data_IF_951144309107
#
_entry.id   IF_951144309107
#
_cell.length_a   1.000
_cell.length_b   1.000
_cell.length_c   1.000
_cell.angle_alpha   90.00
_cell.angle_beta   90.00
_cell.angle_gamma   90.00
#
_symmetry.space_group_name_H-M   'P 1'
#
loop_
_entity.id
_entity.type
_entity.pdbx_description
1 polymer ?
#
# COMPACT_ATOMS: atom_id res chain seq x y z
N UNK A 1 -34.40 18.99 -5.09
CA UNK A 1 -33.27 19.86 -4.14
C UNK A 1 -32.41 20.43 -5.40
N UNK A 2 -31.30 21.55 -5.16
CA UNK A 2 -30.51 21.86 -5.92
C UNK A 2 -29.45 20.93 -5.23
N UNK A 3 -28.18 20.40 -6.33
CA UNK A 3 -27.58 20.17 -5.92
C UNK A 3 -26.50 20.77 -4.85
N UNK A 4 -25.61 19.59 -4.59
CA UNK A 4 -24.43 20.19 -2.94
C UNK A 4 -23.37 21.06 -3.81
N UNK A 5 -23.26 22.42 -3.69
CA UNK A 5 -22.18 23.09 -4.14
C UNK A 5 -20.96 22.33 -3.36
N UNK A 6 -20.94 21.93 -2.20
CA UNK A 6 -19.83 21.46 -2.03
C UNK A 6 -19.02 20.47 -2.70
N UNK A 7 -17.53 20.47 -2.76
CA UNK A 7 -17.17 19.35 -3.91
C UNK A 7 -17.09 18.07 -3.09
N UNK A 8 -17.03 17.10 -4.25
CA UNK A 8 -16.59 15.36 -3.67
C UNK A 8 -15.02 15.73 -3.28
N UNK A 9 -14.25 14.92 -2.70
CA UNK A 9 -12.98 14.97 -1.97
C UNK A 9 -12.88 13.44 -2.42
N UNK A 10 -11.36 12.82 -3.23
CA UNK A 10 -10.54 11.78 -3.28
C UNK A 10 -9.17 12.14 -2.72
N UNK A 11 -8.97 11.65 -1.86
CA UNK A 11 -7.75 11.58 -1.17
C UNK A 11 -7.02 9.93 -1.63
N UNK A 12 -5.97 9.90 -2.85
CA UNK A 12 -5.56 9.04 -3.26
C UNK A 12 -4.05 8.87 -2.60
N UNK A 13 -3.91 7.75 -1.72
CA UNK A 13 -2.51 7.34 -1.38
C UNK A 13 -1.70 6.33 -2.18
N UNK A 14 -0.06 6.19 -2.35
CA UNK A 14 0.40 5.68 -2.48
C UNK A 14 1.48 4.65 -1.68
N UNK A 15 1.63 3.52 -1.13
CA UNK A 15 3.00 3.19 0.19
C UNK A 15 4.10 3.17 -0.83
N UNK A 16 5.03 4.23 -0.29
CA UNK A 16 6.36 4.03 -0.82
C UNK A 16 6.81 4.72 -2.05
N UNK A 17 5.58 5.37 -2.74
CA UNK A 17 5.83 5.76 -3.94
C UNK A 17 6.72 7.19 -3.93
N UNK A 18 8.02 6.59 -4.26
CA UNK A 18 9.03 7.94 -4.62
C UNK A 18 8.80 9.18 -5.72
N UNK A 19 9.20 10.45 -5.49
CA UNK A 19 8.56 11.00 -6.81
C UNK A 19 9.69 11.05 -7.45
N UNK A 20 11.12 10.39 -7.38
CA UNK A 20 11.59 9.87 -8.11
C UNK A 20 11.39 8.66 -9.65
N UNK A 21 10.08 7.94 -8.91
CA UNK A 21 9.05 7.41 -9.62
C UNK A 21 8.23 7.80 -10.64
N UNK A 22 7.83 9.25 -10.63
CA UNK A 22 6.97 9.96 -11.31
C UNK A 22 7.36 10.35 -12.19
N UNK A 23 6.94 10.72 -13.27
CA UNK A 23 7.24 11.02 -14.59
C UNK A 23 7.18 12.56 -14.45
N UNK A 24 6.49 13.15 -13.95
CA UNK A 24 6.36 15.08 -13.80
C UNK A 24 6.59 15.57 -12.99
N UNK A 25 7.75 14.51 -12.02
CA UNK A 25 8.92 14.98 -11.42
C UNK A 25 10.08 15.07 -11.97
N UNK A 26 10.39 14.20 -13.10
CA UNK A 26 11.34 14.68 -13.71
C UNK A 26 12.67 13.99 -13.79
N UNK A 27 12.58 12.79 -13.08
CA UNK A 27 13.71 11.37 -12.83
C UNK A 27 13.82 10.76 -13.80
N UNK A 28 12.87 10.61 -15.13
CA UNK A 28 12.72 9.85 -16.16
C UNK A 28 13.02 8.35 -16.20
N UNK A 29 12.75 7.97 -14.77
CA UNK A 29 12.82 6.37 -14.73
C UNK A 29 11.42 5.44 -15.02
N UNK A 30 10.30 6.17 -14.93
CA UNK A 30 9.10 5.64 -15.13
C UNK A 30 8.55 6.50 -16.01
N UNK A 31 7.03 5.77 -16.90
CA UNK A 31 5.85 6.94 -17.41
C UNK A 31 4.44 6.87 -16.47
N UNK A 32 4.21 7.74 -16.05
CA UNK A 32 3.03 7.88 -15.20
C UNK A 32 1.94 8.81 -15.93
N UNK A 33 1.12 8.78 -17.13
CA UNK A 33 0.51 9.59 -17.56
C UNK A 33 -0.80 10.46 -17.14
N UNK A 34 -1.31 9.32 -16.19
CA UNK A 34 -2.84 9.72 -15.20
C UNK A 34 -2.56 10.68 -14.36
N UNK A 35 -1.08 10.45 -13.99
CA UNK A 35 -0.55 11.30 -12.49
C UNK A 35 -0.21 12.34 -13.33
N UNK A 36 0.70 12.53 -14.51
CA UNK A 36 1.01 13.86 -14.38
C UNK A 36 -0.31 14.44 -15.62
N UNK A 37 -1.28 13.74 -16.11
CA UNK A 37 -2.65 14.90 -16.38
C UNK A 37 -3.10 15.37 -15.20
N UNK A 38 -3.07 14.48 -14.04
CA UNK A 38 -3.41 15.25 -12.60
C UNK A 38 -2.39 16.15 -11.96
N UNK A 39 -0.96 16.51 -12.48
CA UNK A 39 -0.15 17.83 -12.54
C UNK A 39 -0.39 18.39 -13.62
N UNK A 40 -0.59 18.49 -14.48
CA UNK A 40 -1.29 19.33 -15.65
C UNK A 40 -2.06 20.10 -15.45
N UNK A 41 -3.70 19.52 -14.96
CA UNK A 41 -4.88 19.94 -15.04
C UNK A 41 -5.15 20.94 -13.17
N UNK A 42 -3.96 20.15 -12.33
CA UNK A 42 -4.49 20.63 -10.87
C UNK A 42 -3.02 21.43 -10.33
N UNK A 43 -2.63 20.91 -9.29
CA UNK A 43 -1.42 21.52 -8.86
C UNK A 43 -0.34 20.46 -8.37
N UNK A 44 0.82 20.89 -8.78
CA UNK A 44 1.88 19.88 -8.26
C UNK A 44 2.94 20.88 -7.12
N UNK A 45 3.35 20.40 -6.46
CA UNK A 45 3.92 20.84 -5.13
C UNK A 45 5.39 20.30 -5.25
N UNK A 46 6.25 20.64 -5.42
CA UNK A 46 7.84 20.23 -5.15
C UNK A 46 8.76 20.54 -4.10
N UNK A 47 7.42 20.67 -3.25
CA UNK A 47 8.24 21.10 -1.88
C UNK A 47 6.79 20.38 -0.35
N UNK A 48 6.55 19.20 -0.53
CA UNK A 48 5.40 18.64 0.77
C UNK A 48 6.25 17.58 1.00
N UNK A 49 6.33 17.34 2.47
CA UNK A 49 7.31 16.42 3.43
C UNK A 49 6.46 16.13 4.25
N UNK A 50 6.54 14.77 4.67
CA UNK A 50 5.69 13.97 5.71
C UNK A 50 6.46 14.18 7.04
N UNK A 51 5.54 14.62 8.43
CA UNK A 51 6.08 15.11 9.49
C UNK A 51 7.21 13.79 10.47
N UNK A 52 6.97 12.46 10.03
CA UNK A 52 7.61 11.26 10.28
C UNK A 52 7.61 10.31 8.88
N UNK A 53 8.84 10.19 8.54
CA UNK A 53 8.92 9.38 7.36
C UNK A 53 9.08 7.90 7.26
N UNK A 54 8.00 7.41 8.44
CA UNK A 54 7.35 6.15 8.46
C UNK A 54 6.06 5.67 8.32
N UNK A 55 5.49 4.79 7.72
CA UNK A 55 3.98 4.26 7.14
C UNK A 55 2.89 4.78 8.87
N UNK A 56 3.28 4.06 9.72
CA UNK A 56 2.12 4.68 10.67
C UNK A 56 2.12 5.86 11.09
N UNK A 57 3.40 6.64 11.02
CA UNK A 57 2.81 8.08 11.87
C UNK A 57 3.04 9.14 10.74
N UNK A 58 2.60 8.65 9.25
CA UNK A 58 2.94 9.27 8.23
C UNK A 58 1.23 9.52 8.21
N UNK A 59 0.36 8.45 7.93
CA UNK A 59 -0.88 7.85 8.24
C UNK A 59 -1.73 9.16 9.34
N UNK A 60 -1.69 8.50 10.42
CA UNK A 60 -1.31 9.43 12.00
C UNK A 60 -1.36 11.03 11.68
N UNK A 61 -0.63 11.54 11.18
CA UNK A 61 -0.23 12.88 10.99
C UNK A 61 -1.44 13.45 10.25
N UNK A 62 -1.65 12.67 8.92
CA UNK A 62 -2.55 12.98 8.10
C UNK A 62 -3.91 12.96 8.68
N UNK A 63 -4.32 11.87 8.91
CA UNK A 63 -5.77 11.64 9.22
C UNK A 63 -5.89 12.49 10.43
N UNK A 64 -4.83 13.26 11.36
CA UNK A 64 -5.36 13.92 12.58
C UNK A 64 -4.65 14.91 12.17
N UNK A 65 -4.50 15.42 11.09
CA UNK A 65 -3.65 17.16 10.91
C UNK A 65 -2.65 17.33 11.83
N UNK A 66 -2.02 16.53 12.86
CA UNK A 66 -1.23 17.21 14.02
C UNK A 66 -0.26 15.95 14.22
N UNK A 67 1.52 16.84 14.42
CA UNK A 67 2.61 16.12 14.31
C UNK A 67 2.28 14.65 15.65
N UNK A 68 3.34 13.94 15.22
CA UNK A 68 3.06 12.83 16.44
C UNK A 68 3.54 12.89 17.58
N UNK A 69 4.20 13.70 18.11
CA UNK A 69 3.65 13.89 19.75
C UNK A 69 2.27 14.72 20.09
N UNK A 70 2.06 14.93 19.69
CA UNK A 70 0.25 15.35 19.28
C UNK A 70 -0.74 14.26 19.84
N UNK A 71 -0.58 13.38 18.29
CA UNK A 71 -1.48 12.37 18.10
C UNK A 71 -0.78 10.79 18.92
N UNK A 72 -0.05 10.88 19.31
CA UNK A 72 0.75 9.75 20.07
C UNK A 72 1.54 8.26 19.04
N UNK A 73 1.28 8.56 18.04
CA UNK A 73 1.93 7.46 17.11
C UNK A 73 2.88 8.19 16.75
N UNK A 74 4.08 7.64 16.96
CA UNK A 74 5.35 7.93 16.98
C UNK A 74 6.57 7.11 15.84
N UNK A 75 5.87 5.66 16.31
CA UNK A 75 7.15 4.22 15.96
C UNK A 75 5.38 3.56 15.26
N UNK A 76 6.21 2.16 14.31
CA UNK A 76 5.38 1.54 13.42
C UNK A 76 4.25 0.27 14.88
N UNK A 77 4.99 0.89 16.10
CA UNK A 77 4.50 -0.06 17.32
C UNK A 77 3.43 -0.13 17.77
N UNK A 78 3.06 1.81 17.61
CA UNK A 78 2.06 2.40 18.00
C UNK A 78 0.62 2.67 17.47
N UNK A 79 -0.40 2.22 18.12
CA UNK A 79 -1.44 2.17 17.39
C UNK A 79 -2.35 3.89 17.53
N UNK A 80 -3.50 4.10 16.39
CA UNK A 80 -4.02 5.39 16.50
C UNK A 80 -5.36 5.18 17.67
N UNK A 81 -5.55 6.16 18.45
CA UNK A 81 -6.83 6.07 19.36
C UNK A 81 -7.92 6.74 18.31
N UNK A 82 -8.86 5.50 18.28
CA UNK A 82 -10.01 6.04 17.07
C UNK A 82 -10.84 7.16 18.20
N UNK A 83 -10.80 7.64 19.08
CA UNK A 83 -11.62 8.67 19.90
C UNK A 83 -11.15 9.94 19.65
N UNK A 84 -9.94 10.16 19.10
CA UNK A 84 -8.82 11.24 18.88
C UNK A 84 -10.05 11.77 17.60
N UNK A 85 -10.17 13.43 16.92
CA UNK A 85 -10.54 13.97 16.08
C UNK A 85 -9.57 13.73 14.98
N UNK A 86 -10.39 13.73 13.81
CA UNK A 86 -9.75 13.13 12.67
C UNK A 86 -10.29 13.77 11.44
N UNK A 87 -9.64 14.25 10.19
CA UNK A 87 -10.75 14.86 8.87
C UNK A 87 -11.83 13.90 8.68
N UNK A 88 -11.95 12.79 8.66
CA UNK A 88 -13.11 12.03 7.94
C UNK A 88 -14.37 12.03 9.38
N UNK A 89 -14.31 12.52 10.75
CA UNK A 89 -15.34 13.58 11.70
C UNK A 89 -15.78 14.22 11.67
N UNK A 90 -14.59 15.63 10.88
CA UNK A 90 -15.47 16.74 10.36
C UNK A 90 -15.59 16.68 9.26
N UNK A 91 -15.50 16.28 8.59
CA UNK A 91 -16.44 16.42 7.37
C UNK A 91 -17.61 15.33 7.33
N UNK A 92 -17.87 14.23 8.18
CA UNK A 92 -18.84 13.54 8.11
C UNK A 92 -19.84 14.56 9.18
N UNK A 93 -19.20 15.31 10.10
CA UNK A 93 -20.26 16.51 10.76
C UNK A 93 -20.39 17.38 9.82
N UNK A 94 -20.25 18.02 8.94
CA UNK A 94 -20.27 18.93 8.16
C UNK A 94 -21.50 18.04 6.56
N UNK A 95 -21.83 16.83 6.90
CA UNK A 95 -22.55 15.83 6.04
C UNK A 95 -22.52 15.70 4.53
N UNK A 96 -20.91 14.87 4.49
CA UNK A 96 -20.08 14.60 4.00
C UNK A 96 -20.39 12.96 4.25
N UNK A 97 -20.51 12.23 3.20
CA UNK A 97 -20.43 10.48 3.12
C UNK A 97 -18.95 10.47 2.81
N UNK A 98 -18.44 9.60 4.01
CA UNK A 98 -17.13 8.92 4.20
C UNK A 98 -16.78 7.83 3.99
N UNK A 99 -15.75 7.49 3.53
CA UNK A 99 -14.85 6.32 3.12
C UNK A 99 -13.66 5.94 3.22
N UNK A 100 -13.02 5.07 3.82
CA UNK A 100 -11.64 4.61 3.50
C UNK A 100 -11.41 2.99 3.21
N UNK A 101 -11.24 2.85 1.98
CA UNK A 101 -10.82 1.99 1.61
C UNK A 101 -9.44 1.38 1.10
N UNK A 102 -8.82 0.25 1.30
CA UNK A 102 -7.05 -0.13 0.83
C UNK A 102 -6.72 -0.18 2.40
N UNK A 103 -5.10 0.74 2.41
CA UNK A 103 -3.82 0.33 3.45
C UNK A 103 -4.32 0.94 5.05
N UNK A 104 -4.58 0.98 6.06
CA UNK A 104 -5.33 1.79 6.98
C UNK A 104 -3.42 1.83 7.69
N UNK A 105 -3.12 1.09 8.60
CA UNK A 105 -1.80 0.69 9.17
C UNK A 105 -1.92 1.44 10.31
N UNK A 106 -2.74 1.63 11.05
CA UNK A 106 -2.89 2.31 12.27
C UNK A 106 -3.55 1.57 13.18
N UNK A 107 -3.11 0.34 13.30
CA UNK A 107 -3.70 -0.72 14.39
C UNK A 107 -4.72 -1.18 13.88
N UNK A 108 -5.13 -2.09 14.55
CA UNK A 108 -6.36 -3.36 14.30
C UNK A 108 -7.13 -3.60 15.63
N UNK A 109 -8.15 -4.07 15.71
CA UNK A 109 -9.30 -3.99 16.55
C UNK A 109 -10.13 -3.33 17.37
N UNK A 110 -10.96 -3.37 17.96
CA UNK A 110 -12.25 -2.31 18.19
C UNK A 110 -11.71 -1.19 18.60
N UNK A 111 -10.64 -0.30 18.85
CA UNK A 111 -10.21 0.84 19.69
C UNK A 111 -9.10 1.53 18.40
N UNK A 112 -8.96 0.89 17.61
CA UNK A 112 -7.79 1.17 16.77
C UNK A 112 -8.43 1.45 14.70
N UNK A 113 -9.52 0.33 15.26
CA UNK A 113 -10.43 0.43 13.37
C UNK A 113 -10.85 1.93 12.76
N UNK A 114 -10.71 1.97 11.65
CA UNK A 114 -11.16 3.57 11.30
C UNK A 114 -12.81 3.91 11.69
N UNK A 115 -12.36 5.38 12.16
CA UNK A 115 -13.61 6.29 12.94
C UNK A 115 -14.05 7.07 12.21
N UNK A 116 -15.43 7.74 12.16
CA UNK A 116 -15.84 9.15 11.09
C UNK A 116 -15.82 8.32 9.76
N UNK A 117 -15.45 7.32 9.79
CA UNK A 117 -16.01 6.82 8.01
C UNK A 117 -17.59 6.06 8.38
N UNK A 118 -18.71 6.24 7.64
CA UNK A 118 -19.52 5.80 7.10
C UNK A 118 -19.70 4.14 6.39
N UNK A 119 -18.75 4.16 5.45
CA UNK A 119 -17.87 2.78 5.35
C UNK A 119 -16.55 2.50 5.37
N UNK A 120 -16.07 1.23 5.79
CA UNK A 120 -14.22 1.26 5.70
C UNK A 120 -14.31 -0.34 4.77
N UNK A 121 -13.25 -0.71 4.56
CA UNK A 121 -12.81 -1.43 3.76
C UNK A 121 -11.27 -1.95 3.92
N UNK A 122 -10.60 -2.29 4.94
CA UNK A 122 -9.15 -2.08 4.97
C UNK A 122 -8.33 -3.40 5.02
N UNK A 123 -7.05 -3.03 5.18
CA UNK A 123 -6.03 -4.46 4.84
C UNK A 123 -5.57 -4.38 6.00
N UNK A 124 -5.04 -5.62 6.75
CA UNK A 124 -4.73 -5.98 7.67
C UNK A 124 -3.42 -5.75 8.03
N UNK A 125 -2.48 -5.73 8.79
CA UNK A 125 -1.06 -5.04 8.54
C UNK A 125 -0.16 -4.44 7.73
N UNK A 126 0.34 -4.76 6.95
CA UNK A 126 1.26 -4.64 5.66
C UNK A 126 0.09 -4.68 4.42
N UNK A 127 -0.42 -5.37 4.21
CA UNK A 127 -1.36 -6.33 3.29
C UNK A 127 -1.05 -7.32 2.82
N UNK A 128 -1.64 -8.03 1.64
CA UNK A 128 -1.12 -8.85 0.44
C UNK A 128 -1.19 -8.35 -0.88
N UNK A 129 -0.24 -8.54 -1.98
CA UNK A 129 -0.30 -8.25 -3.69
C UNK A 129 -1.57 -9.25 -3.76
N UNK A 130 -1.36 -10.25 -4.02
CA UNK A 130 -2.56 -11.26 -4.10
C UNK A 130 -3.32 -12.09 -2.96
N UNK A 131 -4.90 -11.80 -3.07
CA UNK A 131 -5.98 -12.37 -3.22
C UNK A 131 -5.91 -12.14 -1.69
N UNK A 132 -6.06 -10.17 -1.50
CA UNK A 132 -5.83 -9.71 -0.23
C UNK A 132 -6.73 -9.76 0.81
N UNK A 133 -6.92 -10.02 2.20
CA UNK A 133 -7.71 -10.30 3.30
C UNK A 133 -8.11 -8.80 3.78
N UNK A 134 -9.25 -8.51 3.33
CA UNK A 134 -9.72 -6.78 3.97
C UNK A 134 -10.65 -7.44 5.24
N UNK A 135 -10.60 -6.56 6.17
CA UNK A 135 -11.15 -6.05 7.66
C UNK A 135 -12.37 -5.36 7.53
N UNK A 136 -13.50 -5.91 7.48
CA UNK A 136 -14.79 -4.78 7.42
C UNK A 136 -15.74 -4.56 8.54
N UNK A 137 -16.73 -4.27 8.91
CA UNK A 137 -17.14 -4.14 10.10
C UNK A 137 -17.80 -5.25 10.23
N UNK A 138 -18.43 -5.89 9.71
CA UNK A 138 -19.16 -7.57 9.32
C UNK A 138 -18.28 -8.61 9.60
N UNK A 139 -17.07 -8.38 9.74
CA UNK A 139 -15.80 -9.21 9.57
C UNK A 139 -14.71 -9.66 8.45
N UNK A 140 -13.57 -10.16 8.65
CA UNK A 140 -12.81 -10.50 7.32
C UNK A 140 -13.16 -10.88 6.49
N UNK A 141 -12.79 -11.03 4.96
CA UNK A 141 -12.89 -11.90 3.99
C UNK A 141 -11.66 -11.36 3.45
N UNK A 142 -11.35 -12.72 2.03
CA UNK A 142 -10.80 -12.62 1.46
C UNK A 142 -11.26 -12.03 -0.36
N UNK A 143 -10.72 -11.53 -0.87
CA UNK A 143 -10.91 -10.97 -2.28
C UNK A 143 -10.11 -11.60 -3.34
N UNK A 144 -10.52 -12.18 -3.80
CA UNK A 144 -9.91 -13.11 -4.87
C UNK A 144 -8.88 -11.73 -6.27
N UNK A 145 -7.84 -11.93 -6.74
CA UNK A 145 -7.20 -10.78 -7.29
C UNK A 145 -6.01 -10.13 -7.13
N UNK A 146 -5.78 -8.86 -8.07
CA UNK A 146 -4.62 -7.93 -7.28
C UNK A 146 -4.76 -6.63 -6.50
N UNK A 147 -4.12 -6.80 -5.45
CA UNK A 147 -4.63 -5.67 -4.20
C UNK A 147 -4.97 -4.24 -4.97
N UNK A 148 -4.14 -3.80 -6.02
CA UNK A 148 -4.30 -2.47 -6.52
C UNK A 148 -5.78 -2.16 -7.40
N UNK A 149 -5.91 -3.49 -8.35
CA UNK A 149 -7.71 -3.48 -8.74
C UNK A 149 -8.25 -3.68 -7.55
N UNK A 150 -8.23 -4.27 -6.83
CA UNK A 150 -9.40 -4.81 -5.88
C UNK A 150 -9.57 -3.73 -4.79
N UNK A 151 -8.44 -2.31 -4.50
CA UNK A 151 -9.23 -1.13 -4.09
C UNK A 151 -9.81 -0.37 -4.89
N UNK A 152 -9.18 -0.20 -5.90
CA UNK A 152 -9.95 0.74 -6.91
C UNK A 152 -11.25 0.41 -7.15
N UNK A 153 -11.67 -0.86 -7.55
CA UNK A 153 -13.03 -1.47 -7.96
C UNK A 153 -13.63 -0.89 -6.68
N UNK A 154 -13.47 -1.44 -5.32
CA UNK A 154 -14.06 -1.01 -4.31
C UNK A 154 -13.90 0.45 -3.79
N UNK A 155 -13.57 1.19 -4.17
CA UNK A 155 -13.86 2.68 -4.29
C UNK A 155 -14.61 3.02 -5.01
N UNK A 156 -14.52 2.40 -6.59
CA UNK A 156 -15.54 3.10 -7.43
C UNK A 156 -16.84 2.43 -7.03
N UNK A 157 -17.19 1.02 -6.23
CA UNK A 157 -18.27 0.56 -5.94
C UNK A 157 -19.02 1.52 -5.31
N UNK A 158 -18.15 1.89 -4.36
CA UNK A 158 -18.80 2.82 -2.38
C UNK A 158 -19.16 3.65 -3.86
N UNK A 159 -18.39 4.88 -4.33
CA UNK A 159 -18.98 6.09 -4.80
C UNK A 159 -19.95 5.92 -6.14
N UNK A 160 -20.74 4.71 -6.69
CA UNK A 160 -21.55 4.07 -7.10
C UNK A 160 -22.85 4.49 -6.71
N UNK A 161 -22.65 3.49 -5.56
CA UNK A 161 -23.55 3.18 -4.65
C UNK A 161 -24.10 4.07 -3.52
N UNK A 162 -23.15 5.42 -3.00
CA UNK A 162 -23.48 6.42 -1.68
C UNK A 162 -25.00 7.27 -2.80
N UNK A 163 -25.28 7.93 -2.17
CA UNK A 163 -26.44 9.38 -2.13
C UNK A 163 -25.66 9.98 -3.05
N UNK A 164 -26.12 10.67 -3.72
CA UNK A 164 -25.61 11.02 -4.82
C UNK A 164 -25.96 12.66 -4.44
N UNK A 165 -26.91 13.01 -3.69
CA UNK A 165 -27.50 14.01 -3.31
C UNK A 165 -26.44 14.90 -2.03
N UNK A 166 -25.63 14.05 -1.64
CA UNK A 166 -24.50 14.49 -0.75
C UNK A 166 -23.30 14.26 -1.30
N UNK A 167 -22.44 15.27 -1.03
CA UNK A 167 -20.83 15.33 -1.01
C UNK A 167 -20.31 14.15 -0.31
N UNK A 168 -19.11 13.58 -1.35
CA UNK A 168 -18.13 12.68 -0.60
C UNK A 168 -16.58 13.14 -0.27
N UNK A 169 -16.19 12.12 1.20
CA UNK A 169 -14.65 12.33 1.87
C UNK A 169 -14.29 10.81 1.07
N UNK A 170 -13.58 10.48 0.31
CA UNK A 170 -12.87 8.77 0.08
C UNK A 170 -11.58 9.02 0.46
N UNK A 171 -10.75 8.24 1.50
CA UNK A 171 -9.54 7.87 1.57
C UNK A 171 -8.97 5.99 0.59
N UNK A 172 -8.36 6.58 -0.54
CA UNK A 172 -8.22 4.99 -1.52
C UNK A 172 -6.84 5.18 -1.16
N UNK A 173 -6.33 4.08 -0.51
CA UNK A 173 -4.81 3.70 -0.28
C UNK A 173 -4.56 2.61 -0.56
N UNK A 174 -3.78 2.79 -1.55
CA UNK A 174 -2.93 1.72 -2.06
C UNK A 174 -2.09 0.52 -1.20
N UNK A 175 -2.00 -0.41 -1.49
CA UNK A 175 -0.40 -0.93 -0.64
C UNK A 175 0.91 -0.77 -1.62
N UNK A 176 0.48 -0.56 -2.79
CA UNK A 176 1.87 -0.54 -4.25
C UNK A 176 2.58 1.08 -4.25
N UNK A 177 3.45 1.06 -4.18
CA UNK A 177 4.98 -0.13 -4.64
C UNK A 177 5.48 -0.87 -3.47
N UNK A 178 4.76 -0.86 -1.70
CA UNK A 178 5.50 -1.36 -0.94
C UNK A 178 6.17 -2.52 -0.99
N UNK A 179 7.46 -3.29 -0.19
CA UNK A 179 7.96 -4.12 -0.58
C UNK A 179 6.80 -5.28 -0.06
N UNK A 180 7.32 -6.24 -0.59
CA UNK A 180 8.11 -7.20 -1.41
C UNK A 180 7.86 -7.06 -3.06
N UNK A 181 7.20 -5.68 -3.56
CA UNK A 181 7.13 -5.11 -5.17
C UNK A 181 6.64 -6.88 -5.83
N UNK A 182 5.67 -7.24 -5.70
CA UNK A 182 4.85 -7.92 -6.17
C UNK A 182 3.68 -7.34 -6.99
N UNK A 183 4.51 -7.43 -8.51
CA UNK A 183 3.93 -6.59 -9.76
C UNK A 183 2.37 -7.59 -10.13
N UNK A 184 1.60 -7.01 -10.77
CA UNK A 184 0.48 -7.89 -11.56
C UNK A 184 1.01 -8.34 -12.83
N UNK A 185 0.70 -9.43 -13.52
CA UNK A 185 1.44 -10.16 -14.90
C UNK A 185 1.37 -9.39 -15.73
N UNK A 186 0.69 -8.53 -15.95
CA UNK A 186 0.24 -7.43 -17.33
C UNK A 186 1.59 -6.12 -17.02
N UNK A 187 1.96 -5.92 -16.08
CA UNK A 187 3.00 -4.82 -16.23
C UNK A 187 4.44 -5.97 -15.72
N UNK A 188 4.42 -7.20 -15.52
CA UNK A 188 6.24 -7.76 -16.01
C UNK A 188 6.79 -7.14 -17.14
N UNK A 189 6.42 -7.30 -17.88
CA UNK A 189 7.74 -6.61 -18.71
C UNK A 189 7.62 -5.09 -19.47
N UNK A 190 7.04 -4.25 -18.54
CA UNK A 190 6.79 -2.62 -18.64
C UNK A 190 7.90 -2.20 -18.88
N UNK A 191 9.36 -2.95 -17.96
CA UNK A 191 10.20 -1.92 -17.72
C UNK A 191 11.59 -2.93 -17.71
N UNK A 192 11.87 -3.45 -19.19
CA UNK A 192 13.43 -4.45 -19.29
C UNK A 192 14.70 -3.79 -19.28
N UNK A 193 14.68 -2.77 -19.49
CA UNK A 193 16.08 -1.63 -19.89
C UNK A 193 17.12 -1.62 -18.71
N UNK A 194 17.86 -1.46 -18.56
CA UNK A 194 18.79 -1.29 -17.65
C UNK A 194 18.26 0.22 -17.02
N UNK A 195 18.21 0.78 -15.71
CA UNK A 195 18.19 1.90 -14.79
C UNK A 195 19.53 2.50 -14.55
N UNK A 196 19.56 3.76 -14.93
CA UNK A 196 20.70 4.48 -14.40
C UNK A 196 20.89 4.89 -13.29
N UNK A 197 22.21 4.06 -12.55
CA UNK A 197 22.33 4.33 -11.26
C UNK A 197 22.56 5.68 -10.66
N UNK A 198 22.07 6.37 -9.75
CA UNK A 198 22.15 7.30 -9.06
C UNK A 198 23.96 7.88 -8.67
N UNK A 199 24.83 8.81 -9.02
CA UNK A 199 25.79 8.79 -9.03
C UNK A 199 26.51 8.46 -7.28
N UNK A 200 25.31 8.97 -6.34
CA UNK A 200 25.25 8.31 -5.29
C UNK A 200 25.40 7.13 -4.49
N UNK A 201 25.13 5.91 -5.56
CA UNK A 201 24.65 4.70 -5.39
C UNK A 201 25.50 3.68 -4.57
N UNK A 202 27.10 4.15 -4.85
CA UNK A 202 28.33 3.80 -3.78
C UNK A 202 28.78 4.45 -3.38
N UNK A 203 27.73 4.96 -2.14
CA UNK A 203 28.67 5.98 -1.65
C UNK A 203 28.99 5.31 0.34
N UNK A 204 30.04 5.45 0.74
CA UNK A 204 30.66 4.53 1.63
C UNK A 204 30.49 5.24 3.30
N UNK A 205 29.41 6.30 3.14
CA UNK A 205 29.38 6.96 4.51
C UNK A 205 30.09 7.81 5.38
N UNK A 206 31.23 7.88 4.74
CA UNK A 206 32.65 8.48 5.87
C UNK A 206 32.22 9.47 6.41
N UNK A 207 31.52 10.30 5.60
CA UNK A 207 31.03 11.87 6.50
C UNK A 207 29.83 11.98 6.18
N UNK A 208 28.81 10.51 6.79
CA UNK A 208 27.30 11.14 7.45
C UNK A 208 27.02 10.27 8.53
N UNK A 209 25.93 11.03 9.24
CA UNK A 209 25.37 10.69 10.24
C UNK A 209 25.77 9.21 10.72
N UNK A 210 25.79 8.66 12.08
CA UNK A 210 25.70 7.07 12.44
C UNK A 210 24.43 6.30 12.03
N UNK A 211 23.64 7.23 11.95
CA UNK A 211 22.27 7.21 11.50
C UNK A 211 22.23 6.58 9.92
N UNK A 212 23.07 6.69 8.96
CA UNK A 212 22.99 6.63 7.89
C UNK A 212 23.22 5.43 7.48
N UNK A 213 24.02 5.27 8.27
CA UNK A 213 25.22 4.00 8.25
C UNK A 213 24.37 2.86 8.91
N UNK A 214 23.62 2.56 9.85
CA UNK A 214 23.30 1.71 11.07
C UNK A 214 21.45 1.67 9.89
N UNK A 215 21.17 2.61 9.02
CA UNK A 215 19.43 1.91 8.20
C UNK A 215 19.81 0.50 7.49
N UNK A 216 18.59 0.32 7.72
CA UNK A 216 18.26 -1.17 7.08
C UNK A 216 17.50 -0.82 5.64
N UNK A 217 17.38 -1.67 4.50
CA UNK A 217 16.51 -1.57 3.25
C UNK A 217 17.65 -1.22 2.46
N UNK A 218 19.21 -1.55 2.58
CA UNK A 218 20.04 -1.78 1.39
C UNK A 218 19.51 -2.56 -0.05
N UNK A 219 19.66 -2.10 -1.32
CA UNK A 219 19.82 -3.11 -1.96
C UNK A 219 21.04 -4.18 -1.88
N UNK A 220 22.31 -3.80 -1.33
CA UNK A 220 23.35 -4.87 -1.17
C UNK A 220 23.28 -5.47 0.23
N UNK A 221 22.69 -5.70 0.51
CA UNK A 221 23.01 -6.01 2.38
C UNK A 221 21.60 -6.83 3.04
N UNK A 222 20.13 -5.82 2.42
CA UNK A 222 19.15 -6.44 2.84
C UNK A 222 17.68 -6.89 2.03
N UNK A 223 18.28 -6.82 0.43
CA UNK A 223 17.43 -7.64 -0.73
C UNK A 223 17.20 -9.06 -0.21
N UNK A 224 16.02 -9.63 -0.42
CA UNK A 224 15.94 -11.12 -0.49
C UNK A 224 15.66 -11.56 -1.76
N UNK A 225 15.73 -12.76 -1.78
CA UNK A 225 14.97 -13.60 -3.24
C UNK A 225 13.35 -13.20 -3.25
N UNK A 226 12.88 -12.85 -2.07
CA UNK A 226 11.59 -12.56 -2.26
C UNK A 226 11.30 -11.14 -3.34
N UNK A 227 11.87 -10.16 -2.64
CA UNK A 227 11.87 -8.76 -3.32
C UNK A 227 12.52 -8.76 -4.70
N UNK A 228 13.95 -9.85 -5.21
CA UNK A 228 14.02 -10.00 -6.42
C UNK A 228 13.48 -10.50 -7.35
N UNK A 229 12.28 -11.14 -6.91
CA UNK A 229 11.40 -11.94 -7.36
C UNK A 229 11.54 -13.38 -8.00
N UNK A 230 12.46 -13.79 -7.37
CA UNK A 230 13.10 -14.88 -7.54
C UNK A 230 12.23 -16.22 -6.80
N UNK A 231 12.03 -16.22 -5.94
CA UNK A 231 10.85 -17.25 -5.30
C UNK A 231 9.33 -16.31 -4.76
N UNK A 232 8.72 -15.62 -6.06
CA UNK A 232 7.58 -14.92 -5.45
C UNK A 232 6.88 -15.98 -5.95
N UNK A 233 5.51 -16.53 -5.59
CA UNK A 233 4.57 -17.62 -6.08
C UNK A 233 3.83 -16.15 -7.10
N UNK A 234 3.87 -16.37 -8.26
CA UNK A 234 3.24 -15.59 -9.67
C UNK A 234 1.64 -15.83 -9.58
N UNK A 235 1.23 -15.03 -8.74
CA UNK A 235 -0.11 -14.82 -8.89
C UNK A 235 -1.23 -15.10 -7.60
N UNK A 236 -2.38 -15.04 -7.78
CA UNK A 236 -3.67 -15.35 -6.67
C UNK A 236 -3.72 -17.09 -6.67
N UNK A 237 -4.89 -17.55 -6.31
CA UNK A 237 -5.10 -18.77 -5.93
C UNK A 237 -5.06 -19.89 -7.07
N UNK A 238 -4.87 -19.18 -8.47
CA UNK A 238 -4.65 -20.30 -9.39
C UNK A 238 -3.30 -20.88 -9.33
N UNK A 239 -1.93 -20.14 -8.61
CA UNK A 239 -1.01 -20.54 -8.66
C UNK A 239 -0.14 -21.72 -7.21
N UNK A 240 -1.60 -21.73 -6.68
CA UNK A 240 -1.71 -22.00 -5.12
C UNK A 240 -2.59 -21.88 -3.98
N UNK A 241 -2.95 -22.45 -3.53
CA UNK A 241 -3.68 -22.24 -1.98
C UNK A 241 -2.78 -21.52 -1.06
N UNK A 242 -3.36 -20.48 -0.34
CA UNK A 242 -2.50 -19.78 0.50
C UNK A 242 -1.68 -20.78 1.99
N UNK A 243 -0.72 -20.83 2.50
CA UNK A 243 -0.16 -21.15 3.63
C UNK A 243 -1.19 -20.50 4.47
N UNK A 244 -1.76 -20.87 5.32
CA UNK A 244 -2.34 -20.52 6.71
C UNK A 244 -2.07 -20.85 7.48
N UNK A 245 -1.03 -21.83 8.25
CA UNK A 245 -0.29 -22.00 9.34
C UNK A 245 0.57 -21.37 9.53
N UNK A 246 1.15 -20.18 8.94
CA UNK A 246 1.43 -19.54 9.18
C UNK A 246 1.25 -18.01 9.09
N UNK A 247 1.29 -17.37 10.19
CA UNK A 247 0.61 -15.72 10.43
C UNK A 247 1.49 -14.75 9.45
N UNK A 248 0.91 -14.44 8.40
CA UNK A 248 1.89 -13.43 7.73
C UNK A 248 2.46 -13.71 6.51
N UNK A 249 2.47 -15.54 6.59
CA UNK A 249 3.29 -16.15 5.00
C UNK A 249 2.11 -15.61 3.71
N UNK A 250 3.49 -15.00 2.50
CA UNK A 250 2.74 -14.77 1.61
C UNK A 250 2.79 -16.29 0.83
N UNK A 251 3.88 -17.13 0.73
CA UNK A 251 4.05 -18.72 0.41
C UNK A 251 2.18 -19.17 0.15
N UNK A 252 2.62 -19.68 -1.04
CA UNK A 252 1.24 -20.46 -1.56
C UNK A 252 2.08 -21.83 -1.92
N UNK A 253 1.40 -23.12 -1.17
CA UNK A 253 1.31 -24.36 -1.69
C UNK A 253 1.56 -24.79 -2.90
N UNK A 254 1.82 -25.43 -3.28
CA UNK A 254 2.42 -26.53 -4.57
C UNK A 254 0.56 -26.18 -5.13
N UNK A 255 0.24 -26.25 -6.05
CA UNK A 255 -0.85 -26.95 -6.22
C UNK A 255 -1.06 -28.61 -6.46
N UNK A 256 -1.68 -29.65 -6.03
CA UNK A 256 -1.25 -30.86 -6.03
C UNK A 256 -1.23 -31.51 -6.94
N UNK A 257 0.12 -31.82 -6.64
CA UNK A 257 0.63 -32.65 -7.68
C UNK A 257 -0.37 -33.72 -8.17
N UNK A 258 0.05 -34.14 -9.61
CA UNK A 258 -0.53 -35.59 -9.84
C UNK A 258 0.57 -36.53 -9.07
N UNK A 259 0.08 -38.04 -8.59
CA UNK A 259 0.47 -38.78 -8.16
C UNK A 259 1.91 -39.15 -8.86
N UNK A 260 2.35 -39.12 -10.40
CA UNK A 260 3.77 -38.96 -11.09
C UNK A 260 4.15 -37.46 -10.77
N UNK A 261 3.78 -36.46 -10.72
CA UNK A 261 4.48 -35.09 -10.06
C UNK A 261 5.11 -35.46 -8.81
N UNK A 262 4.09 -36.39 -7.82
CA UNK A 262 5.08 -36.39 -6.66
C UNK A 262 6.34 -36.85 -6.78
N UNK A 263 6.13 -38.23 -7.49
CA UNK A 263 7.28 -39.19 -7.49
C UNK A 263 8.43 -38.44 -7.96
N UNK A 264 8.28 -37.51 -8.88
CA UNK A 264 9.82 -36.99 -9.09
C UNK A 264 10.17 -35.77 -8.71
N UNK A 265 9.22 -35.56 -7.48
CA UNK A 265 10.07 -34.50 -6.34
C UNK A 265 11.04 -35.09 -5.68
N UNK A 266 11.96 -34.39 -6.14
CA UNK A 266 13.41 -34.84 -5.46
C UNK A 266 14.10 -33.17 -4.14
N UNK A 267 14.34 -33.92 -3.50
CA UNK A 267 15.37 -32.74 -2.51
C UNK A 267 16.05 -32.45 -3.02
N UNK A 268 16.53 -31.22 -3.40
CA UNK A 268 17.62 -30.66 -3.62
C UNK A 268 18.56 -31.20 -3.31
N UNK A 269 19.58 -31.51 -3.59
CA UNK A 269 20.93 -31.94 -3.46
C UNK A 269 21.57 -32.20 -4.94
N UNK A 270 22.58 -30.81 -4.85
CA UNK A 270 23.16 -30.19 -5.76
C UNK A 270 23.97 -31.48 -5.93
N UNK A 271 24.01 -32.26 -7.05
CA UNK A 271 24.75 -33.43 -7.65
C UNK A 271 26.05 -33.08 -8.55
N UNK A 272 26.25 -31.73 -8.42
CA UNK A 272 27.39 -30.84 -9.24
C UNK A 272 27.79 -30.02 -8.68
N UNK A 273 28.19 -30.27 -7.10
CA UNK A 273 29.42 -29.94 -6.42
C UNK A 273 31.00 -30.61 -6.51
#
# INVERSE_FOLDING_TARGET
MAADSRPNIIFIMADDHASKSISCYGAGINHTPNIDKLAKEGMKFNHCYVTNSICTPSRASILTGTYNHVNGVMTLDNHINKHMPNVAKHLRTGGYQTAMVGKWHLGEGRMHEPSGFDYWSVLPGQGEYWDPEFIEPAGSKIEDGYVTDIITDKSLDWIQARDARRPFFLMCHHKAPHRSWECNNKHKSLYTDPIRLPDTFTDDYKNRAKAAKVAKMRIVEDLTYQDLGLVQPEGGRWVGERVQQEKGASERKIPAPTDEELEKLRLGADEDA
#
